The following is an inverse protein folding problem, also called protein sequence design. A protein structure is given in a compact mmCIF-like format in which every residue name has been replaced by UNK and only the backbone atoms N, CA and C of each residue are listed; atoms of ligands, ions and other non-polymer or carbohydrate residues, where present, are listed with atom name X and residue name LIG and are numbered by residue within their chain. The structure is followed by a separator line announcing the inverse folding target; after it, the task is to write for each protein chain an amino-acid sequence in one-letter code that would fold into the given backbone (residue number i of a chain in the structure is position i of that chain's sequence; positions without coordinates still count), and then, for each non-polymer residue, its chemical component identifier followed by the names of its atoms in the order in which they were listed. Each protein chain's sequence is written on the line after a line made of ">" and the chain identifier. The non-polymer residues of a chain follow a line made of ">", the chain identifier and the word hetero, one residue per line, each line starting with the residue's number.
data_IF_754952870377
#
_entry.id   IF_754952870377
#
_cell.length_a   1.000
_cell.length_b   1.000
_cell.length_c   1.000
_cell.angle_alpha   90.00
_cell.angle_beta   90.00
_cell.angle_gamma   90.00
#
_symmetry.space_group_name_H-M   'P 1'
#
loop_
_entity.id
_entity.type
_entity.pdbx_description
1 polymer ?
#
# COMPACT_ATOMS: atom_id res chain seq x y z
N UNK A 1 -12.82 8.26 14.53
CA UNK A 1 -10.84 8.01 14.09
C UNK A 1 -10.73 7.41 13.13
N UNK A 2 -9.73 7.26 12.13
CA UNK A 2 -9.82 6.83 11.29
C UNK A 2 -9.19 5.23 11.60
N UNK A 3 -10.03 4.52 10.57
CA UNK A 3 -9.65 3.03 11.16
C UNK A 3 -7.92 2.75 10.50
N UNK A 4 -7.40 2.31 11.56
CA UNK A 4 -6.00 1.74 11.83
C UNK A 4 -5.58 0.92 12.21
N UNK A 5 -4.47 -0.05 11.86
CA UNK A 5 -3.78 -0.85 12.08
C UNK A 5 -2.45 -0.82 12.62
N UNK A 6 -2.07 -1.56 13.52
CA UNK A 6 -0.75 -1.05 14.21
C UNK A 6 -0.10 -2.56 14.96
N UNK A 7 1.28 -2.74 14.52
CA UNK A 7 2.18 -3.78 14.23
C UNK A 7 3.37 -3.52 14.53
N UNK A 8 3.83 -3.88 15.62
CA UNK A 8 5.50 -4.31 16.15
C UNK A 8 5.34 -5.55 15.72
N UNK A 9 6.94 -5.50 14.61
CA UNK A 9 7.43 -6.78 14.08
C UNK A 9 8.80 -6.66 14.34
N UNK A 10 9.28 -7.77 14.14
CA UNK A 10 10.88 -8.19 14.25
C UNK A 10 11.99 -7.54 12.63
N UNK A 11 12.57 -6.81 13.14
CA UNK A 11 13.27 -6.66 12.33
C UNK A 11 14.06 -7.69 10.89
N UNK A 12 13.60 -8.13 9.93
CA UNK A 12 13.62 -8.82 9.03
C UNK A 12 14.87 -8.94 8.68
N UNK A 13 15.76 -10.11 8.38
CA UNK A 13 17.09 -10.40 7.96
C UNK A 13 17.32 -10.11 6.77
N UNK A 14 18.60 -9.34 6.20
CA UNK A 14 18.61 -8.62 4.87
C UNK A 14 18.81 -9.87 3.74
N UNK A 15 18.34 -9.34 2.83
CA UNK A 15 18.11 -9.98 1.58
C UNK A 15 19.29 -10.33 1.02
N UNK A 16 20.47 -10.44 1.25
CA UNK A 16 21.67 -11.35 0.79
C UNK A 16 21.69 -12.48 1.58
N UNK A 17 20.78 -13.02 2.58
CA UNK A 17 20.80 -13.96 3.26
C UNK A 17 19.04 -14.77 2.64
N UNK A 18 18.52 -13.81 2.39
CA UNK A 18 17.14 -14.34 1.85
C UNK A 18 16.85 -15.44 0.41
N UNK A 19 17.87 -15.19 -0.21
CA UNK A 19 17.61 -15.87 -1.49
C UNK A 19 18.69 -16.92 -1.87
N UNK A 20 18.19 -18.21 -2.62
CA UNK A 20 19.51 -18.97 -2.73
C UNK A 20 19.11 -18.97 -4.38
N UNK A 21 19.97 -19.44 -5.25
CA UNK A 21 20.17 -19.90 -6.49
C UNK A 21 19.42 -21.12 -6.03
N UNK A 22 18.39 -21.13 -7.23
CA UNK A 22 17.93 -22.82 -7.27
C UNK A 22 18.24 -23.81 -8.42
N UNK A 23 18.61 -25.13 -8.26
CA UNK A 23 19.07 -26.07 -8.49
C UNK A 23 18.41 -27.80 -8.74
N UNK A 24 18.72 -27.79 -9.73
CA UNK A 24 17.79 -29.00 -10.38
C UNK A 24 18.88 -30.08 -10.54
N UNK A 25 19.11 -31.28 -10.35
CA UNK A 25 20.33 -32.18 -10.80
C UNK A 25 21.56 -32.00 -11.00
N UNK A 26 21.70 -30.86 -9.63
CA UNK A 26 23.00 -30.04 -9.49
C UNK A 26 22.92 -28.65 -11.03
N UNK A 27 22.71 -28.73 -11.73
CA UNK A 27 22.71 -27.43 -12.52
C UNK A 27 21.96 -26.18 -12.02
N UNK A 28 22.39 -25.40 -12.50
CA UNK A 28 21.38 -23.93 -12.20
C UNK A 28 20.81 -23.65 -13.03
N UNK A 29 19.20 -23.07 -12.99
CA UNK A 29 17.76 -23.01 -13.21
C UNK A 29 17.84 -21.71 -13.65
N UNK A 30 18.34 -20.60 -13.23
CA UNK A 30 18.42 -19.10 -13.39
C UNK A 30 17.53 -18.96 -12.41
N UNK A 31 16.75 -19.41 -11.50
CA UNK A 31 15.63 -19.41 -10.41
C UNK A 31 16.59 -19.04 -9.32
N UNK A 32 15.66 -17.94 -8.14
CA UNK A 32 15.74 -17.58 -7.04
C UNK A 32 14.82 -18.33 -6.62
N UNK A 33 15.36 -18.93 -5.16
CA UNK A 33 14.15 -19.42 -4.28
C UNK A 33 14.25 -19.08 -3.09
N UNK A 34 13.83 -18.68 -2.05
CA UNK A 34 13.65 -18.23 -0.53
C UNK A 34 14.45 -19.52 0.36
N UNK A 35 15.84 -18.88 1.11
CA UNK A 35 16.88 -19.55 1.48
C UNK A 35 15.36 -19.96 3.03
N UNK A 36 15.95 -21.03 3.48
CA UNK A 36 15.85 -21.45 5.15
C UNK A 36 15.40 -20.45 6.11
N UNK A 37 16.59 -19.63 6.03
CA UNK A 37 16.33 -18.57 6.98
C UNK A 37 15.38 -17.52 6.57
N UNK A 38 14.92 -17.22 4.94
CA UNK A 38 13.90 -16.56 4.44
C UNK A 38 12.69 -16.72 4.94
N UNK A 39 12.51 -18.01 4.87
CA UNK A 39 11.32 -19.24 5.45
C UNK A 39 11.51 -18.71 6.61
N UNK A 40 11.92 -19.22 7.87
CA UNK A 40 11.63 -19.21 9.06
C UNK A 40 11.39 -17.63 9.53
N UNK A 41 12.06 -16.83 8.54
CA UNK A 41 11.92 -15.22 9.29
C UNK A 41 10.43 -14.37 8.89
N UNK A 42 9.84 -15.15 7.46
CA UNK A 42 8.66 -15.34 6.98
C UNK A 42 7.54 -15.63 8.03
N UNK A 43 8.05 -16.30 8.15
CA UNK A 43 6.99 -17.51 9.16
C UNK A 43 6.59 -16.98 10.45
N UNK A 44 7.63 -16.17 11.21
CA UNK A 44 8.09 -15.46 12.53
C UNK A 44 6.94 -14.03 11.97
N UNK A 45 7.42 -13.58 10.92
CA UNK A 45 6.44 -12.08 10.65
C UNK A 45 4.87 -12.76 10.50
N UNK A 46 4.98 -13.45 9.88
CA UNK A 46 3.21 -14.00 9.67
C UNK A 46 2.47 -14.02 11.21
N UNK A 47 3.59 -14.93 12.17
CA UNK A 47 2.55 -15.48 13.37
C UNK A 47 2.60 -14.03 14.22
N UNK A 48 3.49 -13.67 13.83
CA UNK A 48 3.26 -11.99 14.95
C UNK A 48 2.49 -11.10 13.94
N UNK A 49 2.08 -11.10 12.88
CA UNK A 49 1.24 -10.05 12.09
C UNK A 49 0.14 -10.99 12.30
N UNK A 50 -0.49 -12.45 12.98
CA UNK A 50 -1.85 -12.62 13.16
C UNK A 50 -1.86 -12.72 14.29
N UNK A 51 -0.83 -13.07 15.36
CA UNK A 51 -1.08 -12.23 17.13
C UNK A 51 -1.69 -11.19 17.02
N UNK A 52 -1.40 -10.04 16.34
CA UNK A 52 -1.38 -8.87 16.79
C UNK A 52 -2.77 -8.47 15.96
N UNK A 53 -3.17 -8.87 14.83
CA UNK A 53 -4.13 -8.44 14.10
C UNK A 53 -5.76 -8.87 15.40
N UNK A 54 -5.27 -10.03 16.01
CA UNK A 54 -6.29 -10.42 17.24
C UNK A 54 -6.31 -8.95 17.96
N UNK A 55 -5.66 -8.22 18.40
CA UNK A 55 -5.22 -7.30 19.62
C UNK A 55 -6.63 -6.27 19.21
N UNK A 56 -7.03 -5.79 20.73
CA UNK A 56 -8.44 -4.76 20.52
C UNK A 56 -7.94 -3.67 19.21
N UNK A 57 -6.46 -2.90 18.87
CA UNK A 57 -6.33 -2.16 18.78
C UNK A 57 -6.48 -1.99 17.01
N UNK A 58 -6.57 -3.87 16.83
CA UNK A 58 -6.80 -3.84 15.48
C UNK A 58 -7.88 -4.26 14.67
N UNK A 59 -8.76 -4.44 15.47
CA UNK A 59 -9.91 -5.48 15.37
C UNK A 59 -11.07 -4.74 14.72
N UNK A 60 -11.05 -3.44 14.54
CA UNK A 60 -11.83 -2.81 13.91
C UNK A 60 -10.78 -2.25 12.09
N UNK A 61 -9.98 -3.07 11.97
CA UNK A 61 -8.98 -2.92 10.82
C UNK A 61 -9.95 -3.12 9.62
N UNK A 62 -10.50 -2.24 8.22
CA UNK A 62 -11.16 -2.30 7.56
C UNK A 62 -10.50 -3.10 6.16
N UNK A 63 -9.93 -4.60 6.39
CA UNK A 63 -9.43 -4.95 4.85
C UNK A 63 -10.17 -4.84 3.64
N UNK A 64 -11.11 -4.74 3.91
CA UNK A 64 -11.90 -4.88 2.84
C UNK A 64 -11.44 -3.70 1.67
N UNK A 65 -11.22 -2.71 2.61
CA UNK A 65 -11.14 -1.13 1.85
C UNK A 65 -9.49 -1.22 1.06
N UNK A 66 -8.63 -2.31 1.80
CA UNK A 66 -7.45 -2.16 1.22
C UNK A 66 -7.30 -3.04 -0.29
N UNK A 67 -8.38 -3.87 -0.57
CA UNK A 67 -8.63 -4.37 -1.97
C UNK A 67 -8.60 -3.60 -3.52
N UNK A 68 -9.00 -2.32 -2.80
CA UNK A 68 -9.34 -1.51 -4.43
C UNK A 68 -8.48 0.26 -3.85
N UNK A 69 -8.46 0.42 -2.72
CA UNK A 69 -7.69 1.56 -1.60
C UNK A 69 -6.18 1.78 -2.34
N UNK A 70 -5.79 2.79 -1.70
CA UNK A 70 -4.40 2.81 -1.48
C UNK A 70 -4.15 2.89 0.65
N UNK A 71 -3.64 2.01 0.83
CA UNK A 71 -3.50 2.55 2.21
C UNK A 71 -1.93 3.28 2.61
N UNK A 72 -1.99 3.85 3.77
CA UNK A 72 -0.15 4.32 3.84
C UNK A 72 0.22 3.29 4.92
N UNK A 73 1.40 3.26 5.20
CA UNK A 73 2.61 2.33 5.79
C UNK A 73 3.25 3.34 6.44
N UNK A 74 3.13 3.89 7.41
CA UNK A 74 4.05 4.57 8.65
C UNK A 74 4.66 3.70 9.40
N UNK A 75 6.40 4.18 9.08
CA UNK A 75 7.53 3.12 9.68
C UNK A 75 8.34 3.79 10.52
N UNK A 76 8.28 3.61 11.78
CA UNK A 76 9.84 3.81 12.68
C UNK A 76 10.11 2.59 12.35
N UNK A 77 11.49 2.61 12.30
CA UNK A 77 12.71 1.44 12.48
C UNK A 77 13.29 1.84 13.43
N UNK A 78 13.66 0.58 14.48
CA UNK A 78 14.81 0.58 15.24
C UNK A 78 15.73 -0.36 14.55
N UNK A 79 16.86 -0.25 14.58
CA UNK A 79 18.19 -0.80 13.55
C UNK A 79 19.29 -1.03 14.84
N UNK A 80 20.18 -1.95 14.22
CA UNK A 80 21.07 -2.49 15.30
C UNK A 80 21.93 -1.47 15.03
N UNK A 81 22.32 -0.53 14.08
CA UNK A 81 23.74 -0.04 13.77
C UNK A 81 23.41 0.69 12.30
N UNK A 82 24.14 1.73 12.11
CA UNK A 82 23.99 2.88 11.01
C UNK A 82 24.38 2.32 9.78
N UNK A 83 23.89 2.77 8.84
CA UNK A 83 23.90 2.30 7.43
C UNK A 83 23.20 0.65 7.02
N UNK A 84 22.02 0.45 7.62
CA UNK A 84 21.05 -0.49 7.70
C UNK A 84 20.39 -0.26 6.42
N UNK A 85 20.40 -1.20 5.28
CA UNK A 85 19.59 -1.04 4.45
C UNK A 85 17.92 -1.34 4.15
N UNK A 86 17.14 -0.48 4.66
CA UNK A 86 15.69 -0.56 4.98
C UNK A 86 15.03 -0.48 3.41
N UNK A 87 15.41 -0.50 2.59
CA UNK A 87 14.69 -0.59 1.52
C UNK A 87 14.29 -2.23 0.72
N UNK A 88 15.52 -3.33 1.14
CA UNK A 88 15.30 -4.32 1.51
C UNK A 88 14.88 -5.17 2.35
N UNK A 89 14.64 -4.42 3.51
CA UNK A 89 13.69 -5.24 4.50
C UNK A 89 12.20 -4.76 4.87
N UNK A 90 12.14 -3.24 4.00
CA UNK A 90 10.35 -3.21 3.48
C UNK A 90 10.02 -3.94 2.33
N UNK A 91 11.02 -4.28 1.70
CA UNK A 91 10.29 -5.30 0.81
C UNK A 91 9.90 -6.53 1.14
N UNK A 92 11.45 -7.33 2.50
CA UNK A 92 10.55 -8.46 3.29
C UNK A 92 9.54 -8.10 3.79
N UNK A 93 9.51 -7.11 4.64
CA UNK A 93 7.91 -7.06 5.20
C UNK A 93 6.99 -6.76 4.48
N UNK A 94 6.70 -6.13 3.18
CA UNK A 94 5.44 -6.55 2.48
C UNK A 94 4.96 -7.62 1.94
N UNK A 95 6.06 -8.28 1.57
CA UNK A 95 5.89 -9.41 1.08
C UNK A 95 5.58 -10.77 2.48
N UNK A 96 6.05 -10.45 3.22
CA UNK A 96 5.51 -11.09 4.65
C UNK A 96 4.49 -10.84 5.30
N UNK A 97 4.11 -9.82 5.57
CA UNK A 97 2.34 -9.18 5.93
C UNK A 97 1.26 -9.75 4.27
N UNK A 98 1.75 -9.41 3.43
CA UNK A 98 0.88 -9.82 1.88
C UNK A 98 0.47 -11.59 2.17
N UNK A 99 1.64 -12.13 2.53
CA UNK A 99 1.54 -13.53 2.81
C UNK A 99 0.97 -13.72 3.91
N UNK A 100 0.18 -13.34 4.85
CA UNK A 100 -0.45 -13.13 6.17
C UNK A 100 -1.95 -13.41 5.57
N UNK A 101 -2.22 -12.35 4.59
CA UNK A 101 -3.82 -12.30 3.88
C UNK A 101 -4.44 -11.38 5.00
N UNK A 102 -4.18 -10.86 6.08
CA UNK A 102 -4.97 -10.17 6.91
C UNK A 102 -4.95 -8.46 7.12
N UNK A 103 -3.58 -7.83 6.75
CA UNK A 103 -3.56 -6.61 6.59
C UNK A 103 -4.23 -6.49 5.67
N UNK A 104 -3.60 -7.01 4.35
CA UNK A 104 -3.77 -6.65 2.78
C UNK A 104 -3.56 -7.53 1.45
N UNK A 105 -4.02 -7.73 0.82
CA UNK A 105 -3.84 -8.73 -0.16
C UNK A 105 -2.65 -8.06 -1.21
N UNK A 106 -2.31 -7.01 -1.47
CA UNK A 106 -1.75 -6.50 -2.55
C UNK A 106 -0.62 -5.47 -2.32
N UNK A 107 0.84 -5.58 -2.10
CA UNK A 107 1.71 -4.57 -1.71
C UNK A 107 1.63 -3.35 -2.26
N UNK A 108 0.96 -3.39 -3.84
CA UNK A 108 0.90 -2.60 -4.75
C UNK A 108 0.50 -0.82 -4.49
N UNK A 109 -0.64 -1.58 -3.43
CA UNK A 109 -1.37 -0.21 -2.58
C UNK A 109 -1.04 0.03 -1.45
N UNK A 110 0.12 -0.48 -1.08
CA UNK A 110 0.55 0.01 0.06
C UNK A 110 1.63 1.31 -0.28
N UNK A 111 1.46 2.51 0.50
CA UNK A 111 2.28 3.57 -0.04
C UNK A 111 3.38 4.10 1.33
N UNK A 112 4.53 2.97 1.65
CA UNK A 112 5.28 2.84 2.76
C UNK A 112 6.06 4.90 2.79
N UNK A 113 6.00 4.68 4.05
CA UNK A 113 6.50 6.73 4.10
C UNK A 113 7.60 5.63 5.78
N UNK A 114 8.74 6.04 5.57
CA UNK A 114 9.74 6.21 6.69
C UNK A 114 9.98 7.51 7.48
N UNK A 115 9.37 7.11 9.03
CA UNK A 115 9.65 8.17 9.40
C UNK A 115 10.26 8.59 9.96
N UNK A 116 11.19 7.42 10.95
CA UNK A 116 12.05 7.78 11.68
C UNK A 116 13.14 6.60 11.34
N UNK A 117 14.24 6.54 12.14
CA UNK A 117 15.08 5.32 12.20
C UNK A 117 16.02 5.81 13.55
N UNK A 118 16.06 5.13 14.35
CA UNK A 118 16.71 4.98 15.73
C UNK A 118 17.74 3.25 15.79
N UNK A 119 18.62 4.01 16.23
CA UNK A 119 19.63 2.80 16.73
C UNK A 119 19.50 2.28 18.23
N UNK A 120 18.81 1.30 18.13
CA UNK A 120 18.73 -0.18 19.26
C UNK A 120 19.06 -1.58 18.92
N UNK A 121 20.32 -1.54 19.61
CA UNK A 121 21.10 -2.77 19.37
C UNK A 121 20.02 -3.80 20.13
N UNK A 122 19.59 -3.33 21.32
CA UNK A 122 19.38 -4.42 22.05
C UNK A 122 17.96 -4.88 21.31
N UNK A 123 17.24 -4.47 20.83
CA UNK A 123 15.60 -4.56 20.37
C UNK A 123 15.05 -3.86 18.87
N UNK A 124 15.38 -4.49 17.93
CA UNK A 124 15.62 -4.41 17.03
C UNK A 124 14.05 -4.60 16.21
N UNK A 125 13.48 -4.20 15.89
CA UNK A 125 12.01 -3.92 15.10
C UNK A 125 11.90 -2.89 14.13
N UNK A 126 10.41 -3.20 13.66
CA UNK A 126 9.71 -2.28 13.00
C UNK A 126 8.52 -1.89 13.69
N UNK A 127 7.89 -0.38 13.88
CA UNK A 127 6.57 -0.34 14.37
C UNK A 127 5.62 0.24 13.32
N UNK A 128 4.93 0.04 12.97
CA UNK A 128 4.03 -0.13 11.30
C UNK A 128 2.82 -0.11 11.87
N UNK A 129 2.15 1.47 11.43
CA UNK A 129 1.08 2.21 11.64
C UNK A 129 0.12 2.43 10.00
N UNK A 130 -0.50 1.42 10.02
CA UNK A 130 -0.86 1.38 8.43
C UNK A 130 -2.67 2.27 9.01
N UNK A 131 -3.25 2.80 7.86
CA UNK A 131 -4.21 4.07 7.77
C UNK A 131 -4.70 3.89 6.13
N UNK A 132 -5.73 4.38 5.92
CA UNK A 132 -6.44 4.48 4.50
C UNK A 132 -5.85 6.32 4.39
N UNK A 133 -5.87 6.22 2.92
CA UNK A 133 -5.41 7.26 2.42
C UNK A 133 -6.27 8.36 2.43
N UNK A 134 -8.17 7.82 1.86
CA UNK A 134 -8.82 8.69 1.45
C UNK A 134 -9.08 9.51 0.05
N UNK A 135 -7.94 9.13 -0.61
CA UNK A 135 -7.83 9.32 -2.08
C UNK A 135 -8.94 8.37 -2.88
N UNK A 136 -9.32 9.08 -4.08
CA UNK A 136 -9.55 7.68 -5.20
C UNK A 136 -9.07 8.26 -6.26
N UNK A 137 -8.60 7.92 -6.86
CA UNK A 137 -7.39 7.95 -7.96
C UNK A 137 -6.58 9.38 -8.17
N UNK A 138 -7.18 10.63 -8.84
CA UNK A 138 -6.41 11.76 -8.96
C UNK A 138 -6.79 12.67 -7.87
N UNK A 139 -7.74 11.83 -7.38
CA UNK A 139 -8.79 13.20 -5.82
C UNK A 139 -8.07 13.07 -4.67
N UNK A 140 -7.72 13.83 -4.07
CA UNK A 140 -6.99 13.71 -2.93
C UNK A 140 -7.99 13.18 -1.72
N UNK A 141 -9.18 13.70 -1.96
CA UNK A 141 -10.96 13.26 -0.91
C UNK A 141 -11.88 12.08 -1.50
N UNK A 142 -12.51 11.70 -0.72
CA UNK A 142 -13.39 11.27 -1.82
C UNK A 142 -14.61 12.08 -1.69
N UNK A 143 -14.87 13.36 -1.68
CA UNK A 143 -15.49 14.48 -1.59
C UNK A 143 -15.97 15.10 -2.78
N UNK A 144 -14.22 14.97 -3.17
CA UNK A 144 -13.48 15.61 -4.58
C UNK A 144 -13.73 14.70 -5.85
N UNK A 145 -14.09 13.41 -5.53
CA UNK A 145 -14.55 12.55 -6.42
C UNK A 145 -15.53 12.76 -6.42
N UNK A 146 -16.55 12.69 -5.83
CA UNK A 146 -18.15 12.69 -5.87
C UNK A 146 -18.43 13.91 -6.22
N UNK A 147 -18.19 15.22 -5.84
CA UNK A 147 -18.81 16.15 -6.63
C UNK A 147 -18.12 15.67 -8.46
N UNK A 148 -16.80 15.57 -8.99
CA UNK A 148 -16.20 15.12 -9.73
C UNK A 148 -17.56 14.30 -10.65
N UNK A 149 -18.05 13.19 -9.90
CA UNK A 149 -18.58 12.03 -10.46
C UNK A 149 -20.13 12.52 -10.72
N UNK A 150 -20.67 13.35 -10.12
CA UNK A 150 -21.68 14.12 -9.95
C UNK A 150 -22.11 15.10 -11.21
N UNK A 151 -20.79 15.91 -11.55
CA UNK A 151 -21.04 16.34 -12.78
C UNK A 151 -20.42 15.48 -13.78
N UNK A 152 -20.12 14.48 -13.83
CA UNK A 152 -19.98 13.84 -15.09
C UNK A 152 -20.99 12.77 -15.52
N UNK A 153 -22.15 12.55 -14.27
CA UNK A 153 -23.17 11.80 -14.76
C UNK A 153 -24.17 12.53 -15.57
N UNK A 154 -24.20 14.14 -15.93
CA UNK A 154 -24.81 14.69 -16.64
C UNK A 154 -24.37 14.71 -17.66
N UNK A 155 -22.59 14.48 -18.27
CA UNK A 155 -22.23 14.76 -19.15
C UNK A 155 -22.32 13.60 -20.41
N UNK A 156 -22.43 14.31 -21.58
CA UNK A 156 -22.62 13.45 -22.51
C UNK A 156 -22.38 11.94 -22.79
N UNK A 157 -20.56 12.48 -22.43
CA UNK A 157 -19.47 11.08 -22.33
C UNK A 157 -19.91 10.31 -21.42
N UNK A 158 -20.48 10.48 -20.14
CA UNK A 158 -20.82 9.76 -19.59
C UNK A 158 -22.42 8.52 -19.83
N UNK A 159 -21.91 7.21 -20.25
CA UNK A 159 -22.62 6.27 -20.91
C UNK A 159 -22.58 5.03 -20.33
N UNK A 160 -23.66 4.47 -19.65
CA UNK A 160 -23.91 3.18 -18.98
C UNK A 160 -22.90 3.37 -17.73
N UNK A 161 -23.28 4.05 -17.07
CA UNK A 161 -22.36 4.44 -16.04
C UNK A 161 -20.98 5.19 -15.57
N UNK A 162 -20.12 5.40 -17.27
CA UNK A 162 -19.02 5.11 -16.93
C UNK A 162 -18.08 6.22 -18.41
N UNK A 163 -17.15 7.30 -18.45
CA UNK A 163 -16.59 7.90 -19.11
C UNK A 163 -15.32 7.63 -18.98
N UNK A 164 -14.48 7.48 -20.27
CA UNK A 164 -12.94 6.43 -20.32
C UNK A 164 -12.19 7.79 -19.48
N UNK A 165 -12.22 9.20 -19.46
CA UNK A 165 -11.56 10.18 -19.17
C UNK A 165 -11.74 10.16 -17.39
N UNK A 166 -13.10 9.56 -16.97
CA UNK A 166 -13.17 9.32 -15.11
C UNK A 166 -12.48 7.90 -15.35
N UNK A 167 -12.38 6.96 -15.75
CA UNK A 167 -12.30 6.10 -15.59
C UNK A 167 -10.60 5.75 -15.20
N UNK A 168 -9.74 6.54 -16.00
CA UNK A 168 -8.51 7.07 -16.06
C UNK A 168 -7.78 7.62 -15.45
N UNK A 169 -8.99 8.59 -14.95
CA UNK A 169 -8.65 9.57 -13.21
C UNK A 169 -8.50 8.42 -12.10
N UNK A 170 -9.86 7.36 -11.55
CA UNK A 170 -9.68 6.34 -10.83
C UNK A 170 -8.63 5.83 -11.12
N UNK A 171 -8.04 5.51 -12.14
CA UNK A 171 -6.72 4.65 -12.46
C UNK A 171 -5.40 5.20 -11.82
N UNK A 172 -5.57 6.60 -11.30
CA UNK A 172 -4.43 7.22 -11.36
C UNK A 172 -3.65 8.18 -11.87
N UNK A 173 -4.53 8.26 -13.06
CA UNK A 173 -3.89 8.69 -14.57
C UNK A 173 -3.93 10.07 -14.35
N UNK A 174 -3.14 11.15 -14.25
CA UNK A 174 -3.37 12.24 -14.52
C UNK A 174 -3.51 13.04 -16.09
N UNK A 175 -4.50 13.56 -16.54
CA UNK A 175 -4.81 13.93 -17.57
C UNK A 175 -4.89 14.95 -18.10
N UNK A 176 -4.49 16.17 -19.23
CA UNK A 176 -4.97 17.13 -19.45
C UNK A 176 -6.39 17.60 -19.64
N UNK A 177 -7.11 16.45 -19.53
CA UNK A 177 -8.98 16.94 -19.60
C UNK A 177 -9.32 17.82 -18.26
N UNK A 178 -8.25 17.28 -17.87
CA UNK A 178 -9.24 17.14 -16.04
C UNK A 178 -8.15 18.19 -14.88
N UNK A 179 -8.74 19.73 -15.05
CA UNK A 179 -7.46 20.62 -14.40
C UNK A 179 -8.43 20.64 -12.94
N UNK A 180 -7.66 20.70 -11.56
CA UNK A 180 -8.03 21.64 -10.71
C UNK A 180 -7.59 23.12 -10.57
N UNK A 181 -9.02 23.74 -10.01
CA UNK A 181 -9.13 24.81 -10.09
C UNK A 181 -8.57 25.60 -8.82
N UNK A 182 -7.39 26.06 -8.42
CA UNK A 182 -6.49 26.43 -6.76
C UNK A 182 -7.32 27.57 -6.47
N UNK A 183 -8.50 27.84 -6.52
CA UNK A 183 -9.08 29.51 -6.11
C UNK A 183 -10.30 28.63 -5.75
N UNK A 184 -11.40 27.55 -5.77
CA UNK A 184 -12.32 26.97 -5.86
C UNK A 184 -11.84 25.05 -4.96
N UNK A 185 -10.35 24.74 -5.41
CA UNK A 185 -10.12 23.82 -5.23
C UNK A 185 -11.60 22.30 -5.76
N UNK A 186 -11.60 22.90 -6.55
CA UNK A 186 -12.75 21.73 -7.39
C UNK A 186 -12.10 21.39 -8.86
N UNK A 187 -12.24 20.19 -8.98
CA UNK A 187 -11.65 18.98 -10.49
C UNK A 187 -12.88 19.93 -11.37
N UNK A 188 -12.32 19.91 -12.68
CA UNK A 188 -13.03 20.30 -13.95
C UNK A 188 -13.08 19.38 -15.17
N UNK A 189 -13.57 19.36 -15.89
CA UNK A 189 -13.08 18.38 -17.20
C UNK A 189 -13.34 19.32 -18.31
N UNK A 190 -12.41 19.38 -19.17
CA UNK A 190 -12.21 20.43 -20.07
C UNK A 190 -13.38 20.24 -21.42
N UNK A 191 -13.11 18.63 -21.85
CA UNK A 191 -14.02 17.89 -22.14
C UNK A 191 -15.80 17.69 -21.97
N UNK A 192 -16.23 18.01 -20.88
CA UNK A 192 -17.32 18.23 -20.14
C UNK A 192 -18.31 19.02 -21.24
N UNK A 193 -19.68 18.28 -21.40
CA UNK A 193 -20.69 18.85 -22.16
C UNK A 193 -22.15 18.42 -21.79
N UNK A 194 -23.02 19.06 -20.94
CA UNK A 194 -24.32 18.95 -21.01
C UNK A 194 -25.16 18.00 -21.87
N UNK A 195 -25.80 16.37 -21.35
CA UNK A 195 -26.91 16.20 -22.10
C UNK A 195 -27.96 16.86 -21.97
N UNK A 196 -28.58 16.93 -23.19
CA UNK A 196 -29.32 17.07 -24.09
C UNK A 196 -30.96 16.18 -23.10
N UNK A 197 -31.41 16.68 -22.24
CA UNK A 197 -32.55 16.18 -21.81
C UNK A 197 -33.52 15.77 -23.19
#
# INVERSE_FOLDING_TARGET
>A
MPLQCRLSLPLPTSLNKLYVQQFSGGRFTGKKILSKAGKENREDIMINVERQMSLPVNIDWDYEYTKDHYIYMDIEAYVTRVNVDLDNTLKTLNDSIEASGLVFDNDKKVVPRFNRVYIEPSNPRVELTFTQTGWNGIFDKEDEYNDFLEGCQRCTRYRSGSCSILKKALENKIQEEISLDEGTLMYSCSKWKEKKI
#
